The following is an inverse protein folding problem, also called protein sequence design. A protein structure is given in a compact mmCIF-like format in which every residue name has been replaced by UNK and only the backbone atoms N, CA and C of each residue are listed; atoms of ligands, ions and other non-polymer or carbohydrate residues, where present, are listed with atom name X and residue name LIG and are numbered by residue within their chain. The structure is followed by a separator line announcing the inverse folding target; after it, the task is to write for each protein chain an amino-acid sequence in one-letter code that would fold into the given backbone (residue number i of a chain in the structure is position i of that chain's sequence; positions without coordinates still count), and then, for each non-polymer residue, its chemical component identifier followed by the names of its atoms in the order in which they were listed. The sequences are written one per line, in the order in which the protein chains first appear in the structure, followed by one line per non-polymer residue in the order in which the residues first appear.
data_IF_654574816893
#
_entry.id   IF_654574816893
#
_cell.length_a   1.000
_cell.length_b   1.000
_cell.length_c   1.000
_cell.angle_alpha   90.00
_cell.angle_beta   90.00
_cell.angle_gamma   90.00
#
_symmetry.space_group_name_H-M   'P 1'
#
loop_
_entity.id
_entity.type
_entity.pdbx_description
1 polymer ?
#
# COMPACT_ATOMS: atom_id res chain seq x y z
N UNK A 1 10.75 9.62 7.69
CA UNK A 1 10.00 9.75 6.62
C UNK A 1 9.54 8.45 7.01
N UNK A 2 8.03 8.23 7.39
CA UNK A 2 7.17 7.32 7.15
C UNK A 2 6.91 6.46 6.14
N UNK A 3 7.12 4.82 5.99
CA UNK A 3 6.68 4.44 5.37
C UNK A 3 5.96 3.01 5.40
N UNK A 4 4.51 2.99 5.30
CA UNK A 4 3.60 1.67 5.96
C UNK A 4 3.15 0.74 4.34
N UNK A 5 2.72 -0.28 4.47
CA UNK A 5 2.28 -0.99 3.35
C UNK A 5 0.99 -1.10 4.25
N UNK A 6 -0.02 -1.01 3.63
CA UNK A 6 -1.54 -1.39 3.65
C UNK A 6 -2.38 -2.08 3.27
N UNK A 7 -3.04 -2.88 4.42
CA UNK A 7 -4.22 -3.81 3.60
C UNK A 7 -5.23 -4.00 4.12
N UNK A 8 -6.41 -3.56 3.28
CA UNK A 8 -7.75 -3.35 3.56
C UNK A 8 -8.69 -4.13 2.69
N UNK A 9 -9.90 -5.15 3.21
CA UNK A 9 -11.10 -6.28 2.44
C UNK A 9 -11.59 -5.25 1.28
N UNK A 10 -11.59 -3.97 1.11
CA UNK A 10 -12.19 -3.25 0.44
C UNK A 10 -11.55 -1.87 0.15
N UNK A 11 -11.47 -1.42 -1.25
CA UNK A 11 -10.86 0.28 -1.36
C UNK A 11 -11.86 1.37 -0.12
N UNK A 12 -12.87 0.94 -0.13
CA UNK A 12 -13.82 2.12 0.35
C UNK A 12 -13.63 1.73 2.59
N UNK A 13 -13.16 0.96 2.72
CA UNK A 13 -12.58 0.52 4.03
C UNK A 13 -11.53 1.40 4.70
N UNK A 14 -10.30 1.69 3.38
CA UNK A 14 -9.23 2.21 3.39
C UNK A 14 -9.63 4.17 3.61
N UNK A 15 -10.94 4.39 2.62
CA UNK A 15 -11.04 5.58 1.92
C UNK A 15 -11.59 6.35 3.30
N UNK A 16 -12.87 5.40 4.14
CA UNK A 16 -13.23 5.66 5.40
C UNK A 16 -12.16 5.95 6.51
N UNK A 17 -11.35 5.31 6.45
CA UNK A 17 -10.47 4.95 7.72
C UNK A 17 -9.72 6.46 7.22
N UNK A 18 -9.07 6.61 6.13
CA UNK A 18 -8.24 7.56 5.95
C UNK A 18 -8.42 8.97 4.72
N UNK A 19 -9.15 9.51 5.38
CA UNK A 19 -10.40 10.49 4.71
C UNK A 19 -9.49 11.56 4.06
N UNK A 20 -8.49 11.97 4.57
CA UNK A 20 -7.04 13.06 4.60
C UNK A 20 -6.60 12.96 2.88
N UNK A 21 -6.51 11.66 2.85
CA UNK A 21 -5.45 10.97 1.76
C UNK A 21 -6.55 10.94 0.72
N UNK A 22 -7.80 11.28 0.31
CA UNK A 22 -8.90 11.17 -0.33
C UNK A 22 -9.20 12.65 -0.77
N UNK A 23 -9.13 12.44 -1.92
CA UNK A 23 -9.50 13.69 -3.46
C UNK A 23 -11.25 13.20 -3.88
N UNK A 24 -11.66 14.37 -4.25
CA UNK A 24 -12.54 14.66 -5.03
C UNK A 24 -13.07 12.89 -5.46
N UNK A 25 -11.80 12.73 -7.16
CA UNK A 25 -11.33 11.99 -7.99
C UNK A 25 -10.86 11.01 -7.34
N UNK A 26 -10.09 10.49 -6.39
CA UNK A 26 -9.56 9.38 -5.67
C UNK A 26 -8.89 9.38 -5.10
N UNK A 27 -7.54 8.75 -5.07
CA UNK A 27 -6.80 8.51 -4.04
C UNK A 27 -5.49 9.88 -4.12
N UNK A 28 -4.83 10.91 -2.87
CA UNK A 28 -3.79 12.06 -3.28
C UNK A 28 -2.70 10.96 -3.75
N UNK A 29 -2.42 10.33 -4.65
CA UNK A 29 -1.03 9.73 -5.70
C UNK A 29 -0.04 10.71 -5.61
N UNK A 30 0.03 12.19 -5.93
CA UNK A 30 0.92 12.77 -5.23
C UNK A 30 0.67 14.08 -4.99
N UNK A 31 0.45 14.84 -3.82
CA UNK A 31 0.23 15.48 -2.84
C UNK A 31 0.51 17.25 -3.87
N UNK A 32 0.32 18.49 -3.73
CA UNK A 32 0.75 18.95 -3.76
C UNK A 32 2.43 19.15 -2.94
N UNK A 33 3.59 19.76 -2.82
CA UNK A 33 4.97 19.66 -2.19
C UNK A 33 4.66 19.94 -0.39
N UNK A 34 3.70 20.41 -0.78
CA UNK A 34 3.37 20.90 1.15
C UNK A 34 2.81 19.96 1.48
N UNK A 35 1.61 19.23 0.76
CA UNK A 35 1.13 17.72 0.86
C UNK A 35 1.40 17.11 2.35
N UNK A 36 2.53 17.02 2.36
CA UNK A 36 3.58 15.89 3.04
C UNK A 36 2.50 14.38 3.77
N UNK A 37 2.10 14.17 2.48
CA UNK A 37 1.43 12.72 2.79
C UNK A 37 1.21 12.27 0.73
N UNK A 38 1.36 10.77 0.97
CA UNK A 38 1.25 9.85 -0.16
C UNK A 38 0.26 9.07 -0.35
N UNK A 39 -1.04 8.43 -0.50
CA UNK A 39 -1.16 6.98 -0.43
C UNK A 39 -1.37 6.51 -2.02
N UNK A 40 -0.63 5.58 -2.28
CA UNK A 40 -0.29 5.14 -3.51
C UNK A 40 -1.41 3.30 -3.49
N UNK A 41 -2.67 3.23 -4.35
CA UNK A 41 -3.34 2.15 -4.19
C UNK A 41 -2.33 0.95 -5.19
N UNK A 42 -1.72 -0.38 -5.04
CA UNK A 42 -0.92 -1.11 -5.44
C UNK A 42 -1.61 -2.14 -5.95
N UNK A 43 -2.92 -2.55 -5.34
CA UNK A 43 -3.62 -3.78 -6.01
C UNK A 43 -3.31 -4.88 -5.20
N UNK A 44 -3.50 -5.96 -6.12
CA UNK A 44 -3.67 -6.80 -5.43
C UNK A 44 -1.73 -7.57 -5.06
N UNK A 45 -1.62 -8.24 -4.23
CA UNK A 45 -0.58 -8.81 -3.90
C UNK A 45 -0.04 -10.23 -3.75
N UNK A 46 1.34 -10.60 -4.94
CA UNK A 46 1.35 -11.76 -4.59
C UNK A 46 1.73 -12.58 -3.33
N UNK A 47 1.62 -13.41 -2.77
CA UNK A 47 2.30 -13.91 -1.38
C UNK A 47 3.31 -15.35 -0.80
N UNK A 48 2.69 -16.18 -2.55
CA UNK A 48 3.65 -17.14 -2.87
C UNK A 48 3.98 -16.75 -4.32
N UNK A 49 5.19 -17.08 -4.47
CA UNK A 49 5.22 -16.95 -6.25
C UNK A 49 5.11 -18.07 -6.50
N UNK A 50 4.66 -18.12 -7.70
CA UNK A 50 4.40 -19.29 -8.92
C UNK A 50 5.25 -20.00 -9.22
N UNK A 51 5.33 -21.26 -9.18
CA UNK A 51 6.78 -22.62 -9.43
C UNK A 51 6.68 -22.45 -10.86
N UNK A 52 7.76 -22.41 -11.37
CA UNK A 52 8.03 -22.54 -13.02
C UNK A 52 8.99 -23.54 -12.92
N UNK A 53 8.48 -24.73 -14.84
CA UNK A 53 9.60 -25.30 -14.59
C UNK A 53 10.30 -25.37 -15.70
N UNK A 54 11.34 -25.98 -15.72
CA UNK A 54 12.91 -25.29 -16.83
C UNK A 54 12.13 -24.25 -17.82
N UNK A 55 10.73 -24.84 -18.60
CA UNK A 55 10.69 -24.55 -19.94
C UNK A 55 9.13 -23.20 -19.30
N UNK A 56 9.34 -22.93 -18.57
CA UNK A 56 8.74 -21.73 -18.29
C UNK A 56 7.37 -21.82 -17.64
N UNK A 57 6.81 -23.15 -17.62
CA UNK A 57 5.28 -23.46 -17.50
C UNK A 57 5.15 -23.36 -16.26
N UNK A 58 3.76 -23.16 -15.66
CA UNK A 58 3.35 -22.77 -14.92
C UNK A 58 3.39 -24.42 -14.08
N UNK A 59 4.15 -24.51 -13.25
CA UNK A 59 3.73 -25.83 -12.03
C UNK A 59 2.87 -25.61 -11.10
N UNK A 60 3.11 -24.49 -10.50
CA UNK A 60 1.72 -24.18 -9.38
C UNK A 60 1.59 -22.27 -9.23
N UNK A 61 0.58 -22.42 -9.34
CA UNK A 61 -0.25 -20.83 -9.50
C UNK A 61 0.49 -20.13 -8.27
N UNK A 62 0.76 -18.47 -8.42
CA UNK A 62 0.76 -17.76 -7.36
C UNK A 62 -0.27 -18.00 -6.53
N UNK A 63 -0.02 -17.74 -4.85
CA UNK A 63 -1.21 -17.39 -3.99
C UNK A 63 -1.38 -15.45 -4.51
N UNK A 64 -2.19 -15.37 -4.40
CA UNK A 64 -2.49 -13.18 -4.65
C UNK A 64 -3.58 -12.92 -3.45
N UNK A 65 -3.23 -11.92 -2.64
CA UNK A 65 -3.72 -11.83 -2.02
C UNK A 65 -4.47 -10.35 -2.93
N UNK A 66 -6.03 -10.75 -3.07
CA UNK A 66 -7.36 -10.06 -4.30
C UNK A 66 -7.43 -8.97 -3.13
N UNK A 67 -7.33 -8.34 -1.90
CA UNK A 67 -7.45 -7.40 -1.39
C UNK A 67 -6.97 -6.19 -1.51
N UNK A 68 -7.52 -5.44 -0.92
CA UNK A 68 -7.12 -3.67 -1.35
C UNK A 68 -5.90 -3.32 -0.51
N UNK A 69 -4.36 -3.10 -1.48
CA UNK A 69 -3.27 -2.71 -0.82
C UNK A 69 -2.95 -1.53 -1.20
N UNK A 70 -2.27 -0.72 -0.42
CA UNK A 70 -1.51 0.61 -0.56
C UNK A 70 -0.78 0.72 -0.41
N UNK A 71 0.49 1.49 -0.12
CA UNK A 71 2.02 2.08 0.44
C UNK A 71 0.85 3.97 0.41
N UNK A 72 1.57 3.40 2.02
CA UNK A 72 1.47 5.54 2.47
C UNK A 72 2.45 5.52 2.63
N UNK A 73 3.16 6.83 2.56
CA UNK A 73 4.13 7.75 2.42
C UNK A 73 3.82 9.05 3.23
N UNK A 74 4.26 8.82 4.67
CA UNK A 74 4.25 10.18 5.08
C UNK A 74 5.11 10.97 6.17
N UNK A 75 5.61 12.40 5.75
CA UNK A 75 6.56 12.98 6.10
C UNK A 75 6.29 13.20 8.07
N UNK A 76 7.50 12.67 8.45
CA UNK A 76 7.86 12.84 9.78
C UNK A 76 6.97 14.42 10.56
N UNK A 77 6.69 14.93 9.80
CA UNK A 77 6.53 16.55 10.46
C UNK A 77 5.08 16.92 10.03
N UNK A 78 4.25 15.93 9.74
CA UNK A 78 2.98 15.94 9.12
C UNK A 78 2.11 16.40 10.51
N UNK A 79 1.38 17.71 10.52
CA UNK A 79 -0.01 18.20 11.45
C UNK A 79 -0.65 17.25 11.58
N UNK A 80 -1.02 16.22 10.86
CA UNK A 80 -1.98 15.09 11.88
C UNK A 80 -1.14 13.71 11.63
N UNK A 81 0.23 14.15 11.96
CA UNK A 81 0.48 12.72 11.66
C UNK A 81 0.42 11.22 12.77
N UNK A 82 -0.21 12.04 13.58
CA UNK A 82 -0.24 11.04 14.98
C UNK A 82 -1.74 10.14 14.25
N UNK A 83 -2.75 11.36 13.78
CA UNK A 83 -4.14 10.52 13.86
C UNK A 83 -4.18 9.74 12.66
N UNK A 84 -3.34 9.99 11.68
CA UNK A 84 -2.71 9.16 10.43
C UNK A 84 -2.62 7.88 10.64
N UNK A 85 -1.18 7.76 11.52
CA UNK A 85 -0.70 6.52 12.34
C UNK A 85 -2.00 5.84 13.07
N UNK A 86 -2.61 6.27 13.51
CA UNK A 86 -3.89 5.48 14.97
C UNK A 86 -4.49 5.00 13.33
N UNK A 87 -5.01 5.89 12.72
CA UNK A 87 -6.12 4.97 11.49
C UNK A 87 -5.96 4.33 10.36
N UNK A 88 -4.07 4.06 10.56
CA UNK A 88 -3.93 3.39 9.77
C UNK A 88 -3.49 1.95 10.08
N UNK A 89 -3.14 1.95 11.63
CA UNK A 89 -2.73 0.56 12.32
C UNK A 89 -3.36 -0.30 12.63
N UNK A 90 -4.62 -0.29 12.00
CA UNK A 90 -5.19 -1.90 11.77
C UNK A 90 -5.44 -2.54 10.64
N UNK A 91 -4.62 -1.74 9.84
CA UNK A 91 -4.32 -2.10 8.34
C UNK A 91 -2.85 -2.31 7.84
N UNK A 92 -2.26 -1.77 8.76
CA UNK A 92 -1.18 -2.51 8.30
C UNK A 92 -0.25 -3.71 8.54
N UNK A 93 0.24 -4.16 7.10
CA UNK A 93 0.97 -5.14 7.28
C UNK A 93 2.69 -5.02 7.16
N UNK A 94 3.18 -6.24 7.74
CA UNK A 94 4.00 -6.20 8.40
C UNK A 94 5.00 -6.92 6.46
N UNK A 95 5.60 -6.30 6.12
CA UNK A 95 6.48 -6.59 4.84
C UNK A 95 7.92 -5.95 5.10
N UNK A 96 8.61 -7.75 5.08
CA UNK A 96 10.55 -7.85 5.53
C UNK A 96 10.62 -6.36 4.78
N UNK A 97 11.96 -5.29 5.40
CA UNK A 97 12.27 -4.51 4.42
C UNK A 97 12.99 -5.05 3.21
N UNK A 98 13.43 -5.88 3.03
CA UNK A 98 14.30 -7.06 1.51
C UNK A 98 13.12 -6.87 1.07
N UNK A 99 11.91 -6.73 0.88
CA UNK A 99 10.68 -7.13 -0.28
C UNK A 99 10.28 -5.32 -0.68
N UNK A 100 10.77 -4.45 -0.04
CA UNK A 100 10.74 -3.09 -0.52
C UNK A 100 10.96 -2.24 -1.64
N UNK A 101 11.45 -3.45 -2.77
CA UNK A 101 12.09 -3.00 -3.88
C UNK A 101 11.02 -2.39 -4.64
N UNK A 102 11.36 -0.85 -4.83
CA UNK A 102 10.80 -0.40 -6.21
C UNK A 102 11.49 -0.61 -7.16
N UNK A 103 10.67 -1.87 -8.01
CA UNK A 103 11.36 -2.13 -9.57
C UNK A 103 10.78 -0.84 -10.21
N UNK A 104 11.61 0.18 -10.73
CA UNK A 104 10.69 0.87 -11.93
C UNK A 104 11.63 0.06 -12.54
N UNK A 105 10.68 -0.10 -13.99
CA UNK A 105 11.01 -0.69 -14.96
C UNK A 105 11.10 0.63 -16.08
#
# INVERSE_FOLDING_TARGET
MIDLTLRADTEQALADALPWLRAADGWVLTGPPDARHDLDPIGALVRVDAVLDYDGNTVAPADIDTRCHANLLLADNHPDAAAILIAAAPFVVSVPIEKRRRVWA
#
